data_IF_376038302358
#
_entry.id   IF_376038302358
#
_cell.length_a   1.000
_cell.length_b   1.000
_cell.length_c   1.000
_cell.angle_alpha   90.00
_cell.angle_beta   90.00
_cell.angle_gamma   90.00
#
_symmetry.space_group_name_H-M   'P 1'
#
loop_
_entity.id
_entity.type
_entity.pdbx_description
1 polymer ?
#
# COMPACT_ATOMS: atom_id res chain seq x y z
N UNK A 1 14.64 46.30 -28.64
CA UNK A 1 13.67 46.58 -27.21
C UNK A 1 12.88 47.02 -27.85
N UNK A 2 11.47 46.39 -28.05
CA UNK A 2 10.47 46.36 -28.62
C UNK A 2 9.14 46.29 -28.08
N UNK A 3 8.80 47.13 -27.54
CA UNK A 3 7.62 47.20 -26.49
C UNK A 3 6.55 47.16 -27.09
N UNK A 4 5.55 46.17 -27.43
CA UNK A 4 4.03 46.06 -27.40
C UNK A 4 3.10 45.34 -26.17
N UNK A 5 2.92 46.85 -25.56
CA UNK A 5 1.76 46.29 -24.66
C UNK A 5 0.27 45.38 -25.16
N UNK A 6 -0.18 44.71 -24.89
CA UNK A 6 -1.79 44.11 -25.46
C UNK A 6 -2.19 44.39 -24.16
N UNK A 7 -3.20 45.45 -23.85
CA UNK A 7 -4.37 45.78 -22.92
C UNK A 7 -5.49 44.48 -23.63
N UNK A 8 -5.28 43.71 -22.85
CA UNK A 8 -7.15 42.29 -22.79
C UNK A 8 -7.94 43.05 -21.72
N UNK A 9 -8.91 43.63 -22.18
CA UNK A 9 -10.25 44.08 -22.03
C UNK A 9 -10.84 43.27 -20.16
N UNK A 10 -10.77 44.00 -19.59
CA UNK A 10 -12.13 43.55 -18.64
C UNK A 10 -13.51 43.51 -18.54
N UNK A 11 -14.07 42.33 -19.25
CA UNK A 11 -15.74 42.75 -19.44
C UNK A 11 -15.90 42.02 -17.57
N UNK A 12 -16.42 42.71 -17.02
CA UNK A 12 -17.42 42.54 -16.17
C UNK A 12 -18.67 42.36 -16.04
N UNK A 13 -18.82 40.97 -16.25
CA UNK A 13 -20.49 40.53 -16.47
C UNK A 13 -20.96 40.58 -14.87
N UNK A 14 -21.93 41.15 -14.44
CA UNK A 14 -22.50 40.93 -13.58
C UNK A 14 -24.14 40.03 -13.83
N UNK A 15 -24.01 38.68 -13.10
CA UNK A 15 -25.30 37.97 -13.40
C UNK A 15 -25.56 37.58 -12.21
N UNK A 16 -27.19 38.33 -11.98
CA UNK A 16 -27.86 37.87 -11.04
C UNK A 16 -28.61 36.81 -11.23
N UNK A 17 -28.70 35.47 -11.20
CA UNK A 17 -29.91 34.73 -11.49
C UNK A 17 -29.37 33.27 -10.98
N UNK A 18 -30.40 32.96 -10.16
CA UNK A 18 -30.37 31.45 -9.71
C UNK A 18 -29.03 30.64 -9.10
N UNK A 19 -29.10 30.44 -7.83
CA UNK A 19 -28.53 29.32 -7.42
C UNK A 19 -28.71 28.19 -7.91
N UNK A 20 -28.16 27.72 -8.55
CA UNK A 20 -27.46 26.55 -9.46
C UNK A 20 -26.84 25.56 -8.12
N UNK A 21 -27.33 24.54 -7.72
CA UNK A 21 -26.02 23.87 -6.28
C UNK A 21 -25.36 23.21 -7.70
N UNK A 22 -23.90 23.80 -7.63
CA UNK A 22 -22.78 22.77 -8.29
C UNK A 22 -23.03 21.59 -7.98
N UNK A 23 -23.09 20.61 -8.58
CA UNK A 23 -22.38 19.35 -7.99
C UNK A 23 -21.01 19.40 -7.71
N UNK A 24 -20.37 19.09 -6.46
CA UNK A 24 -19.18 18.97 -6.20
C UNK A 24 -18.54 18.10 -7.11
N UNK A 25 -17.76 18.66 -8.29
CA UNK A 25 -16.88 17.37 -8.90
C UNK A 25 -16.25 16.70 -7.98
N UNK A 26 -16.29 15.56 -7.40
CA UNK A 26 -15.70 14.62 -6.86
C UNK A 26 -13.97 15.31 -7.30
N UNK A 27 -13.18 15.83 -6.98
CA UNK A 27 -11.63 15.65 -7.85
C UNK A 27 -11.31 14.16 -7.59
N UNK A 28 -11.46 13.37 -9.02
CA UNK A 28 -11.06 11.92 -9.11
C UNK A 28 -9.91 12.42 -9.24
N UNK A 29 -9.27 12.49 -8.89
CA UNK A 29 -7.38 12.50 -8.23
C UNK A 29 -7.44 10.91 -9.01
N UNK A 30 -7.67 10.51 -10.56
CA UNK A 30 -7.20 9.35 -11.15
C UNK A 30 -5.73 9.53 -10.66
N UNK A 31 -5.49 7.99 -9.65
CA UNK A 31 -4.06 7.46 -9.39
C UNK A 31 -3.25 7.46 -11.07
N UNK A 32 -3.06 8.53 -11.56
CA UNK A 32 -2.27 8.17 -13.01
C UNK A 32 -0.58 7.33 -12.55
N UNK A 33 -0.86 6.74 -11.60
CA UNK A 33 0.33 5.72 -11.14
C UNK A 33 0.16 4.59 -13.07
N UNK A 34 0.97 4.83 -13.45
CA UNK A 34 1.59 3.75 -14.38
C UNK A 34 2.09 2.66 -13.33
N UNK A 35 1.14 1.68 -13.34
CA UNK A 35 1.10 0.91 -12.59
C UNK A 35 2.14 -0.34 -13.09
N UNK A 36 3.27 -0.23 -12.77
CA UNK A 36 4.14 -1.38 -13.21
C UNK A 36 3.98 -2.40 -12.93
N UNK A 37 2.94 -2.96 -13.99
CA UNK A 37 2.55 -4.26 -13.64
C UNK A 37 3.57 -5.62 -14.33
N UNK A 38 5.12 -5.18 -14.74
CA UNK A 38 6.37 -5.52 -15.09
C UNK A 38 7.52 -5.47 -13.52
N UNK A 39 6.83 -5.01 -12.09
CA UNK A 39 7.64 -5.03 -11.39
C UNK A 39 8.17 -6.39 -11.26
N UNK A 40 9.16 -6.43 -11.54
CA UNK A 40 10.48 -7.77 -11.45
C UNK A 40 10.32 -7.90 -9.72
N UNK A 41 9.88 -7.25 -8.78
CA UNK A 41 9.92 -7.71 -7.46
C UNK A 41 9.15 -8.78 -7.34
N UNK A 42 9.85 -9.72 -6.92
CA UNK A 42 9.18 -10.92 -6.58
C UNK A 42 7.93 -11.18 -5.22
N UNK A 43 8.10 -9.60 -4.34
CA UNK A 43 7.14 -9.35 -3.65
C UNK A 43 5.77 -9.23 -3.53
N UNK A 44 5.68 -8.32 -5.08
CA UNK A 44 4.79 -7.25 -5.29
C UNK A 44 3.45 -8.58 -5.63
N UNK A 45 1.79 -7.51 -5.13
CA UNK A 45 0.94 -8.30 -5.88
C UNK A 45 0.10 -9.65 -5.65
N UNK A 46 0.86 -10.36 -4.17
CA UNK A 46 0.69 -11.55 -3.65
C UNK A 46 0.24 -11.91 -2.10
N UNK A 47 -0.80 -12.51 -1.96
CA UNK A 47 -1.22 -12.77 -0.74
C UNK A 47 -0.28 -13.83 0.01
N UNK A 48 0.69 -13.24 1.06
CA UNK A 48 1.55 -13.75 2.05
C UNK A 48 0.93 -14.72 2.90
N UNK A 49 0.30 -15.45 3.44
CA UNK A 49 0.31 -15.97 4.27
C UNK A 49 0.95 -16.36 5.19
N UNK A 50 1.22 -16.18 6.48
CA UNK A 50 2.20 -16.36 7.20
C UNK A 50 2.12 -17.91 8.40
N UNK A 51 2.81 -18.70 8.47
CA UNK A 51 2.80 -19.47 8.38
C UNK A 51 3.83 -20.13 10.40
N UNK A 52 3.08 -21.05 10.88
CA UNK A 52 4.12 -21.42 12.46
C UNK A 52 2.84 -21.25 13.42
N UNK A 53 3.48 -21.70 14.60
CA UNK A 53 2.30 -22.19 15.42
C UNK A 53 2.14 -21.11 16.21
N UNK A 54 2.81 -19.77 16.25
CA UNK A 54 2.58 -18.03 16.89
C UNK A 54 1.87 -17.20 15.74
N UNK A 55 1.36 -17.40 14.35
CA UNK A 55 0.94 -17.29 13.52
C UNK A 55 -0.75 -17.18 13.51
N UNK A 56 -1.26 -15.51 13.78
CA UNK A 56 -2.86 -15.71 13.78
C UNK A 56 -3.21 -16.50 12.55
N UNK A 57 -4.34 -16.76 12.93
CA UNK A 57 -5.22 -17.35 11.36
C UNK A 57 -5.53 -16.74 9.78
N UNK A 58 -4.99 -17.00 9.22
CA UNK A 58 -4.63 -16.13 7.93
C UNK A 58 -3.85 -14.36 8.36
N UNK A 59 -2.74 -14.83 9.42
CA UNK A 59 -1.97 -13.57 9.12
C UNK A 59 -1.68 -13.18 7.51
N UNK A 60 -1.99 -12.06 6.77
CA UNK A 60 -1.49 -11.53 5.81
C UNK A 60 -0.98 -10.65 5.64
N UNK A 61 0.35 -10.17 4.60
CA UNK A 61 0.77 -9.20 4.05
C UNK A 61 0.63 -9.57 2.55
N UNK A 62 0.27 -8.39 1.92
CA UNK A 62 0.29 -7.78 0.65
C UNK A 62 0.95 -6.32 0.14
N UNK A 63 2.30 -6.93 -0.15
CA UNK A 63 2.92 -5.78 -0.91
C UNK A 63 2.27 -5.30 -2.15
N UNK A 64 1.97 -3.90 -2.22
CA UNK A 64 1.31 -3.24 -3.58
C UNK A 64 2.57 -2.45 -4.34
N UNK A 65 2.31 -2.26 -5.27
CA UNK A 65 3.44 -1.67 -6.35
C UNK A 65 3.63 -0.13 -6.45
N UNK A 66 2.16 0.47 -5.37
CA UNK A 66 2.25 2.14 -5.27
C UNK A 66 2.68 2.14 -3.56
N UNK A 67 3.32 1.03 -3.20
CA UNK A 67 4.43 1.27 -1.85
C UNK A 67 2.98 1.10 -0.33
N UNK A 68 1.97 0.25 -0.84
CA UNK A 68 0.95 0.11 0.24
C UNK A 68 1.25 -1.53 0.62
N UNK A 69 1.23 -1.64 1.90
CA UNK A 69 1.40 -2.78 2.36
C UNK A 69 0.20 -2.69 3.22
N UNK A 70 -0.79 -3.94 3.22
CA UNK A 70 -2.28 -4.35 3.78
C UNK A 70 -1.20 -5.68 5.07
N UNK A 71 -1.50 -5.09 5.99
CA UNK A 71 -1.57 -6.62 6.98
C UNK A 71 -2.88 -6.92 7.18
N UNK A 72 -3.20 -7.82 7.72
CA UNK A 72 -4.20 -8.90 7.82
C UNK A 72 -4.19 -10.31 9.20
N UNK A 73 -5.21 -10.49 10.13
CA UNK A 73 -5.62 -11.61 10.46
C UNK A 73 -6.98 -11.51 10.21
N UNK A 74 -7.50 -13.22 10.24
CA UNK A 74 -8.75 -13.37 10.53
C UNK A 74 -9.83 -12.76 11.80
N UNK A 75 -8.99 -12.44 12.88
CA UNK A 75 -9.34 -11.92 13.75
C UNK A 75 -9.41 -10.51 14.65
N UNK A 76 -8.30 -10.14 13.12
CA UNK A 76 -7.89 -8.36 13.81
C UNK A 76 -8.39 -7.35 12.36
N UNK A 77 -8.23 -5.75 12.84
CA UNK A 77 -8.73 -5.52 11.94
C UNK A 77 -7.58 -5.27 10.41
N UNK A 78 -7.71 -5.11 9.61
CA UNK A 78 -6.22 -4.63 8.29
C UNK A 78 -5.48 -3.20 9.28
N UNK A 79 -4.06 -3.10 8.91
CA UNK A 79 -3.44 -2.16 8.59
C UNK A 79 -3.21 -1.36 7.17
N UNK A 80 -2.99 -0.44 6.68
CA UNK A 80 -2.55 -0.24 5.64
C UNK A 80 -1.14 0.60 6.24
N UNK A 81 -0.22 -0.02 5.93
CA UNK A 81 1.50 1.09 5.80
C UNK A 81 1.74 1.36 5.00
N UNK A 82 2.77 2.09 4.74
CA UNK A 82 3.77 2.92 3.82
C UNK A 82 5.34 1.53 3.97
N UNK A 83 5.14 1.13 2.56
CA UNK A 83 6.49 -0.07 3.05
C UNK A 83 7.33 0.88 1.21
N UNK A 84 8.50 0.17 1.46
CA UNK A 84 9.57 0.26 0.25
C UNK A 84 10.28 -0.72 0.73
N UNK A 85 11.09 -1.24 -0.78
CA UNK A 85 12.05 -1.95 -0.90
C UNK A 85 13.46 -0.93 -0.79
N UNK A 86 14.20 -1.42 0.41
CA UNK A 86 15.27 -0.69 0.77
C UNK A 86 16.69 -0.94 -0.52
N UNK A 87 16.46 -2.65 -0.72
CA UNK A 87 17.62 -2.99 -1.65
C UNK A 87 16.67 -4.52 -2.09
N UNK A 88 17.91 -4.80 -2.75
CA UNK A 88 17.29 -6.22 -3.10
C UNK A 88 16.93 -7.45 -2.36
N UNK A 89 17.49 -7.01 -0.92
CA UNK A 89 17.34 -8.07 0.22
C UNK A 89 17.08 -7.57 1.24
N UNK A 90 16.22 -5.93 1.29
CA UNK A 90 15.47 -5.48 2.45
C UNK A 90 14.13 -4.80 1.99
N UNK A 91 13.56 -4.77 2.82
CA UNK A 91 11.85 -3.60 2.91
C UNK A 91 11.77 -3.23 4.53
N UNK A 92 10.90 -2.10 4.43
CA UNK A 92 10.88 -1.57 5.50
C UNK A 92 9.72 -1.05 5.37
N UNK A 93 8.61 -0.73 6.62
CA UNK A 93 7.59 0.01 6.29
C UNK A 93 7.31 0.14 7.86
N UNK A 94 6.66 1.73 7.58
CA UNK A 94 6.26 2.12 9.12
C UNK A 94 4.93 1.38 9.82
N UNK A 95 4.70 1.49 11.43
CA UNK A 95 3.93 1.02 12.05
C UNK A 95 3.92 1.52 13.23
N UNK A 96 2.84 2.65 13.24
CA UNK A 96 3.04 3.61 14.83
C UNK A 96 3.91 4.38 15.22
N UNK A 97 4.53 4.85 13.67
CA UNK A 97 5.26 6.01 13.63
C UNK A 97 6.66 5.62 14.36
N UNK A 98 7.05 4.05 14.10
CA UNK A 98 8.36 3.40 14.10
C UNK A 98 8.69 2.70 12.48
N UNK A 99 9.55 2.59 12.26
CA UNK A 99 9.90 2.13 10.77
C UNK A 99 10.86 0.65 11.31
N UNK A 100 9.74 -0.41 10.80
CA UNK A 100 10.17 -1.77 10.88
C UNK A 100 11.27 -1.89 9.65
N UNK A 101 12.20 -2.83 9.73
CA UNK A 101 13.25 -2.75 8.99
C UNK A 101 13.26 -4.14 8.91
N UNK A 102 13.40 -5.30 7.83
CA UNK A 102 13.41 -6.55 7.46
C UNK A 102 14.14 -6.85 6.09
N UNK A 103 14.95 -7.60 6.84
CA UNK A 103 16.13 -8.83 5.67
C UNK A 103 14.98 -9.93 4.90
N UNK A 104 15.37 -9.77 3.33
CA UNK A 104 14.57 -10.77 2.92
C UNK A 104 15.70 -11.91 2.70
N UNK A 105 15.10 -12.93 3.62
CA UNK A 105 16.55 -14.09 3.84
C UNK A 105 16.28 -14.61 2.83
N UNK A 106 14.98 -15.26 2.25
CA UNK A 106 14.72 -15.81 0.53
C UNK A 106 13.07 -15.36 0.12
N UNK A 107 13.17 -15.30 -0.99
CA UNK A 107 12.20 -15.24 -1.79
C UNK A 107 12.02 -16.09 -2.92
N UNK A 108 11.00 -16.81 -3.00
CA UNK A 108 10.81 -17.79 -4.17
C UNK A 108 9.25 -17.24 -4.59
N UNK A 109 8.82 -18.27 -5.68
CA UNK A 109 7.37 -18.50 -6.70
C UNK A 109 6.28 -18.44 -5.22
N UNK A 110 6.37 -19.43 -4.54
CA UNK A 110 5.63 -19.88 -3.43
C UNK A 110 6.07 -19.67 -1.72
N UNK A 111 7.31 -19.13 -1.83
CA UNK A 111 7.51 -18.64 -0.10
C UNK A 111 8.38 -17.70 -0.27
N UNK A 112 8.23 -16.93 1.49
CA UNK A 112 8.93 -16.10 1.36
C UNK A 112 9.47 -15.92 3.01
N UNK A 113 10.40 -15.53 3.57
CA UNK A 113 10.85 -15.70 4.39
C UNK A 113 11.41 -14.09 5.06
N UNK A 114 11.17 -13.73 5.93
CA UNK A 114 11.50 -12.38 6.57
C UNK A 114 12.00 -12.32 8.16
N UNK A 115 13.50 -11.63 7.99
CA UNK A 115 13.86 -11.16 9.40
C UNK A 115 13.56 -9.85 9.97
N UNK A 116 12.71 -10.03 10.35
CA UNK A 116 12.31 -7.99 11.44
C UNK A 116 13.79 -7.87 12.60
N UNK A 117 13.64 -6.71 12.50
CA UNK A 117 14.78 -6.13 13.18
C UNK A 117 13.59 -5.24 14.22
N UNK A 118 13.07 -5.92 15.35
CA UNK A 118 12.09 -5.06 16.19
C UNK A 118 13.46 -4.98 17.36
N UNK A 119 12.82 -3.72 18.11
CA UNK A 119 13.15 -2.95 19.33
C UNK A 119 14.17 -3.70 19.94
N UNK A 120 13.30 -4.93 20.52
CA UNK A 120 13.59 -5.52 21.72
C UNK A 120 14.37 -7.08 20.76
N UNK A 121 14.64 -7.13 19.74
CA UNK A 121 14.86 -8.91 18.87
C UNK A 121 14.56 -9.07 17.27
N UNK A 122 15.09 -9.87 16.99
CA UNK A 122 14.82 -9.89 15.47
C UNK A 122 13.90 -11.62 15.08
N UNK A 123 13.12 -11.37 14.78
CA UNK A 123 11.92 -11.69 14.93
C UNK A 123 12.17 -12.85 13.29
N UNK A 124 12.27 -13.98 13.13
CA UNK A 124 12.11 -14.22 11.95
C UNK A 124 10.37 -14.79 11.25
N UNK A 125 9.88 -14.23 10.39
CA UNK A 125 8.62 -14.49 10.05
C UNK A 125 8.95 -15.79 8.51
N UNK A 126 8.05 -16.43 8.29
CA UNK A 126 7.89 -17.60 7.58
C UNK A 126 6.26 -17.45 6.76
N UNK A 127 6.57 -17.29 5.45
CA UNK A 127 5.21 -16.85 4.08
C UNK A 127 5.19 -17.92 2.85
N UNK A 128 3.78 -18.18 2.78
CA UNK A 128 3.47 -18.60 1.52
C UNK A 128 2.64 -18.01 1.25
N UNK A 129 2.52 -18.55 -0.29
CA UNK A 129 1.18 -18.32 -0.97
C UNK A 129 -0.11 -18.46 -0.50
N UNK A 130 -1.22 -17.38 -0.65
CA UNK A 130 -2.92 -18.12 -0.03
C UNK A 130 -3.45 -18.61 -1.22
N UNK A 131 -3.69 -20.00 -0.77
CA UNK A 131 -5.06 -21.09 -1.67
C UNK A 131 -5.89 -19.65 -1.64
N UNK A 132 -6.72 -19.79 -3.28
CA UNK A 132 -7.91 -19.54 -4.11
C UNK A 132 -8.64 -20.27 -3.98
N UNK A 133 -10.14 -20.11 -3.69
CA UNK A 133 -10.68 -19.43 -2.52
C UNK A 133 -10.12 -20.26 -1.35
N UNK A 134 -10.10 -18.60 -0.43
CA UNK A 134 -9.91 -18.66 1.11
C UNK A 134 -10.79 -17.77 1.89
N UNK A 135 -11.15 -18.34 2.68
CA UNK A 135 -12.51 -17.29 3.56
C UNK A 135 -11.71 -18.03 4.85
N UNK A 136 -11.51 -16.62 5.76
CA UNK A 136 -11.54 -16.83 7.42
C UNK A 136 -12.34 -17.46 8.15
N UNK A 137 -12.13 -18.47 9.07
CA UNK A 137 -12.69 -19.15 10.44
C UNK A 137 -13.62 -18.31 10.68
N UNK A 138 -14.95 -18.53 10.92
CA UNK A 138 -15.78 -17.96 12.27
C UNK A 138 -14.93 -18.25 13.92
N UNK A 139 -14.80 -16.61 13.88
CA UNK A 139 -14.39 -16.75 15.31
C UNK A 139 -14.72 -17.23 16.39
N UNK A 140 -14.14 -17.91 17.39
CA UNK A 140 -14.39 -19.14 17.99
C UNK A 140 -15.45 -18.40 19.10
N UNK A 141 -16.45 -18.61 19.79
CA UNK A 141 -17.01 -18.20 21.01
C UNK A 141 -16.67 -18.44 21.89
#
# INVERSE_FOLDING_TARGET
MDTKAAIIALLTVWGVGAAGCIPAAAEDTAIDGDVDTDSDNPLLNKVWIQQGDTASPGAAQIFLADGTLVTDSCWETYRLSKWQQVSDTAISWDEDGMTINADIVSVSASELVLNLHLVSENVEQRFVLADVPYVCPDMPK
#
